data_IF_733741303704
#
_entry.id   IF_733741303704
#
_cell.length_a   1.000
_cell.length_b   1.000
_cell.length_c   1.000
_cell.angle_alpha   90.00
_cell.angle_beta   90.00
_cell.angle_gamma   90.00
#
_symmetry.space_group_name_H-M   'P 1'
#
loop_
_entity.id
_entity.type
_entity.pdbx_description
1 polymer ?
#
# COMPACT_ATOMS: atom_id res chain seq x y z
N UNK A 1 -1.52 -2.54 21.81
CA UNK A 1 -2.24 -1.94 20.19
C UNK A 1 -1.12 -1.50 19.54
N UNK A 2 -0.56 -2.75 18.46
CA UNK A 2 0.27 -1.75 17.85
C UNK A 2 -0.48 -0.25 17.06
N UNK A 3 -0.01 1.02 17.53
CA UNK A 3 -0.72 1.82 16.33
C UNK A 3 -0.71 1.95 15.01
N UNK A 4 -1.60 1.82 14.40
CA UNK A 4 -2.34 2.03 13.25
C UNK A 4 -0.79 2.93 12.35
N UNK A 5 -0.31 2.63 11.33
CA UNK A 5 0.41 2.93 10.75
C UNK A 5 0.05 3.80 9.24
N UNK A 6 -0.85 3.46 9.34
CA UNK A 6 -1.71 3.95 8.13
C UNK A 6 -3.32 3.67 8.53
N UNK A 7 -4.09 4.71 8.38
CA UNK A 7 -5.24 5.06 8.80
C UNK A 7 -6.48 4.67 6.95
N UNK A 8 -7.40 4.26 7.29
CA UNK A 8 -8.73 4.01 6.05
C UNK A 8 -8.57 5.63 5.74
N UNK A 9 -8.41 6.08 4.36
CA UNK A 9 -8.55 7.03 3.42
C UNK A 9 -7.39 7.68 3.32
N UNK A 10 -6.34 7.15 3.88
CA UNK A 10 -4.73 8.01 3.91
C UNK A 10 -4.30 7.66 2.52
N UNK A 11 -3.81 9.07 2.03
CA UNK A 11 -2.78 9.01 0.61
C UNK A 11 -1.30 8.36 1.03
N UNK A 12 -0.85 6.92 0.21
CA UNK A 12 0.33 6.45 0.46
C UNK A 12 0.34 6.00 -0.77
N UNK A 13 2.43 6.44 -0.90
CA UNK A 13 3.03 5.35 -1.76
C UNK A 13 2.63 3.70 -2.25
N UNK A 14 2.30 3.22 -3.32
CA UNK A 14 2.24 2.08 -3.27
C UNK A 14 3.99 1.88 -4.29
N UNK A 15 4.29 0.82 -4.11
CA UNK A 15 5.69 0.27 -4.72
C UNK A 15 5.38 -1.35 -5.24
N UNK A 16 5.72 -1.80 -6.57
CA UNK A 16 5.79 -3.07 -7.26
C UNK A 16 7.04 -2.99 -7.47
N UNK A 17 7.99 -4.51 -6.77
CA UNK A 17 9.67 -4.12 -6.74
C UNK A 17 9.84 -6.00 -7.73
N UNK A 18 10.11 -5.94 -8.38
CA UNK A 18 10.59 -7.37 -9.37
C UNK A 18 11.71 -7.26 -10.30
N UNK A 19 12.55 -7.70 -9.17
CA UNK A 19 13.96 -7.84 -10.09
C UNK A 19 14.60 -6.50 -9.79
N UNK A 20 14.81 -5.83 -11.15
CA UNK A 20 15.67 -4.37 -11.16
C UNK A 20 14.10 -3.28 -11.57
N UNK A 21 12.97 -3.76 -12.01
CA UNK A 21 12.14 -3.01 -12.13
C UNK A 21 11.43 -2.68 -10.90
N UNK A 22 11.44 -1.15 -10.10
CA UNK A 22 10.62 -0.92 -9.71
C UNK A 22 9.03 0.54 -10.43
N UNK A 23 8.20 -0.55 -9.84
CA UNK A 23 7.01 0.56 -10.30
C UNK A 23 5.94 1.43 -9.16
N UNK A 24 5.85 2.92 -8.87
CA UNK A 24 5.64 3.02 -8.16
C UNK A 24 4.19 3.95 -8.57
N UNK A 25 3.26 4.11 -7.59
CA UNK A 25 2.07 4.87 -7.88
C UNK A 25 1.41 5.60 -6.32
N UNK A 26 0.37 6.26 -6.44
CA UNK A 26 -0.17 7.15 -5.48
C UNK A 26 -1.61 6.28 -5.25
N UNK A 27 -1.85 6.10 -4.23
CA UNK A 27 -3.08 5.38 -3.61
C UNK A 27 -3.71 5.87 -2.50
N UNK A 28 -5.01 5.38 -2.32
CA UNK A 28 -5.99 5.55 -1.36
C UNK A 28 -6.12 4.50 -0.33
N UNK A 29 -5.75 4.34 0.54
CA UNK A 29 -5.85 2.92 2.04
C UNK A 29 -7.65 2.96 1.91
N UNK A 30 -7.71 1.90 2.01
CA UNK A 30 -9.54 1.30 2.17
C UNK A 30 -9.54 0.51 3.47
N UNK A 31 -8.95 0.61 4.22
CA UNK A 31 -8.76 0.16 5.44
C UNK A 31 -7.47 0.23 6.48
N UNK A 32 -7.28 0.62 7.49
CA UNK A 32 -6.46 0.74 8.91
C UNK A 32 -5.53 -0.46 8.38
N UNK A 33 -4.07 -0.14 8.65
CA UNK A 33 -2.85 -1.38 9.19
C UNK A 33 -1.74 -1.05 10.33
N UNK A 34 -1.03 -1.55 10.66
CA UNK A 34 0.03 -1.22 10.88
C UNK A 34 1.24 -2.14 9.97
N UNK A 35 2.80 -2.02 10.38
CA UNK A 35 3.59 -2.71 9.55
C UNK A 35 3.23 -4.14 9.25
N UNK A 36 3.33 -5.31 8.39
CA UNK A 36 3.33 -6.54 7.91
C UNK A 36 1.71 -6.45 7.82
N UNK A 37 1.10 -5.78 8.15
CA UNK A 37 -0.34 -6.21 7.84
C UNK A 37 -0.62 -5.99 6.33
N UNK A 38 -1.54 -7.01 6.11
CA UNK A 38 -1.96 -7.07 4.74
C UNK A 38 -3.28 -6.05 4.47
N UNK A 39 -2.97 -4.93 3.77
CA UNK A 39 -4.18 -4.05 3.27
C UNK A 39 -4.77 -3.35 1.52
N UNK A 40 -6.09 -3.40 1.41
CA UNK A 40 -6.60 -3.12 0.07
C UNK A 40 -6.09 -1.49 -0.27
N UNK A 41 -5.94 -0.70 -0.89
CA UNK A 41 -5.87 0.66 -1.28
C UNK A 41 -6.53 0.57 -2.77
N UNK A 42 -6.95 1.78 -3.13
CA UNK A 42 -6.90 1.91 -4.35
C UNK A 42 -5.86 3.18 -4.95
N UNK A 43 -5.58 2.70 -6.15
CA UNK A 43 -4.55 3.46 -6.61
C UNK A 43 -6.00 4.84 -7.63
N UNK A 44 -5.01 5.94 -7.10
CA UNK A 44 -5.55 7.57 -8.03
C UNK A 44 -6.05 7.38 -9.17
N UNK A 45 -4.83 7.06 -10.08
CA UNK A 45 -4.92 7.11 -11.25
C UNK A 45 -6.31 6.47 -12.19
N UNK A 46 -6.12 4.90 -11.53
CA UNK A 46 -6.92 3.92 -12.24
C UNK A 46 -7.67 4.00 -11.90
N UNK A 47 -7.52 3.95 -10.61
CA UNK A 47 -8.94 3.56 -9.43
C UNK A 47 -9.71 1.94 -9.19
N UNK A 48 -8.61 1.47 -9.98
CA UNK A 48 -8.20 0.05 -9.34
C UNK A 48 -7.65 -0.68 -7.91
N UNK A 49 -8.14 -1.42 -7.64
CA UNK A 49 -7.91 -1.78 -6.21
C UNK A 49 -6.51 -2.85 -5.69
N UNK A 50 -5.76 -3.05 -5.40
CA UNK A 50 -4.08 -3.41 -5.01
C UNK A 50 -4.53 -4.01 -3.87
N UNK A 51 -4.01 -4.91 -3.39
CA UNK A 51 -3.45 -5.98 -2.15
C UNK A 51 -2.24 -5.86 -2.00
N UNK A 52 -2.05 -5.33 -0.95
CA UNK A 52 -0.43 -4.80 -0.66
C UNK A 52 -0.31 -4.61 1.02
N UNK A 53 1.29 -5.01 1.00
CA UNK A 53 1.81 -4.99 2.66
C UNK A 53 1.83 -3.89 3.00
N UNK A 54 1.81 -3.22 4.59
CA UNK A 54 2.32 -1.91 4.59
C UNK A 54 3.36 -2.38 5.14
N UNK A 55 4.30 -1.28 4.72
CA UNK A 55 5.32 -1.41 5.47
C UNK A 55 6.58 -0.57 6.36
N UNK A 56 7.23 -0.31 7.01
CA UNK A 56 7.75 0.16 8.25
C UNK A 56 7.56 1.32 8.29
N UNK A 57 7.87 2.25 6.95
CA UNK A 57 7.81 3.74 6.35
C UNK A 57 6.25 4.55 6.28
N UNK A 58 5.31 3.34 6.35
CA UNK A 58 4.38 3.75 5.81
C UNK A 58 3.88 3.56 4.22
N UNK A 59 4.82 3.09 3.60
CA UNK A 59 4.39 2.73 1.85
C UNK A 59 3.67 1.36 1.90
N UNK A 60 3.06 1.04 0.82
CA UNK A 60 2.60 -0.05 0.30
C UNK A 60 3.09 -0.95 -0.21
N UNK A 61 3.78 -2.04 -0.09
CA UNK A 61 4.53 -3.16 -1.25
C UNK A 61 3.69 -3.95 -1.96
N UNK A 62 3.44 -3.87 -3.49
CA UNK A 62 2.69 -5.20 -4.00
C UNK A 62 3.55 -6.11 -4.68
N UNK A 63 3.14 -7.02 -4.70
CA UNK A 63 3.62 -8.29 -5.54
C UNK A 63 2.63 -8.87 -6.47
N UNK A 64 3.03 -9.68 -7.60
CA UNK A 64 2.49 -9.82 -8.83
C UNK A 64 2.30 -11.51 -7.91
N UNK A 65 0.99 -11.47 -7.90
CA UNK A 65 -0.15 -13.38 -7.75
C UNK A 65 0.53 -14.03 -9.11
#
# INVERSE_FOLDING_TARGET
>A
REAWLVEQGASVQVFFIAGGLTISATAVTLQPGAAGDLVKVRNIDSGKILSGTVMADGTIQVSAS
#
